data_IF_995483183790
#
_entry.id   IF_995483183790
#
_cell.length_a   1.000
_cell.length_b   1.000
_cell.length_c   1.000
_cell.angle_alpha   90.00
_cell.angle_beta   90.00
_cell.angle_gamma   90.00
#
_symmetry.space_group_name_H-M   'P 1'
#
loop_
_entity.id
_entity.type
_entity.pdbx_description
1 polymer ?
#
# COMPACT_ATOMS: atom_id res chain seq x y z
N UNK A 1 34.14 -58.53 -55.67
CA UNK A 1 34.48 -57.76 -54.30
C UNK A 1 33.68 -56.53 -53.99
N UNK A 2 32.56 -56.55 -53.96
CA UNK A 2 31.54 -55.60 -53.65
C UNK A 2 31.87 -54.87 -52.31
N UNK A 3 32.41 -53.60 -52.05
CA UNK A 3 32.47 -52.24 -50.71
C UNK A 3 31.35 -51.83 -50.37
N UNK A 4 30.66 -52.06 -49.33
CA UNK A 4 29.28 -51.81 -48.99
C UNK A 4 30.04 -50.36 -47.83
N UNK A 5 29.45 -49.40 -48.71
CA UNK A 5 29.70 -48.15 -47.29
C UNK A 5 28.38 -47.86 -46.79
N UNK A 6 28.94 -47.81 -45.90
CA UNK A 6 27.66 -47.60 -44.68
C UNK A 6 27.81 -45.75 -44.34
N UNK A 7 26.08 -45.38 -44.74
CA UNK A 7 26.19 -43.82 -44.20
C UNK A 7 25.71 -43.97 -43.06
N UNK A 8 25.62 -43.11 -42.11
CA UNK A 8 25.57 -42.93 -40.62
C UNK A 8 25.19 -41.51 -40.52
N UNK A 9 23.96 -41.54 -40.70
CA UNK A 9 22.55 -40.71 -40.61
C UNK A 9 22.79 -39.95 -38.87
N UNK A 10 23.56 -38.88 -38.86
CA UNK A 10 23.24 -38.61 -37.28
C UNK A 10 22.01 -37.35 -37.18
N UNK A 11 21.28 -37.88 -36.18
CA UNK A 11 20.18 -37.26 -35.89
C UNK A 11 20.55 -36.11 -34.58
N UNK A 12 20.63 -34.91 -35.62
CA UNK A 12 20.93 -33.45 -34.26
C UNK A 12 19.84 -33.21 -33.98
N UNK A 13 19.51 -34.12 -32.43
CA UNK A 13 18.22 -33.18 -32.01
C UNK A 13 18.33 -31.94 -31.40
N UNK A 14 17.87 -30.97 -31.66
CA UNK A 14 17.70 -29.50 -31.37
C UNK A 14 17.27 -29.51 -30.30
N UNK A 15 17.21 -29.29 -29.10
CA UNK A 15 16.60 -28.92 -27.89
C UNK A 15 16.78 -27.74 -27.83
N UNK A 16 15.32 -27.48 -28.04
CA UNK A 16 14.68 -25.65 -27.70
C UNK A 16 14.51 -25.68 -26.70
N UNK A 17 15.18 -24.41 -25.96
CA UNK A 17 15.21 -24.35 -24.65
C UNK A 17 12.90 -24.18 -24.38
N UNK A 18 12.26 -24.91 -23.80
CA UNK A 18 10.92 -24.70 -23.28
C UNK A 18 11.22 -23.62 -22.44
N UNK A 19 10.57 -22.18 -23.01
CA UNK A 19 10.54 -20.94 -22.61
C UNK A 19 9.21 -21.21 -21.21
N UNK A 20 9.51 -21.70 -20.57
CA UNK A 20 7.83 -21.44 -19.60
C UNK A 20 7.73 -20.23 -19.57
N UNK A 21 6.65 -19.76 -20.40
CA UNK A 21 5.55 -18.89 -20.14
C UNK A 21 5.42 -18.66 -18.49
N UNK A 22 5.63 -18.47 -17.87
CA UNK A 22 4.78 -17.64 -16.43
C UNK A 22 3.82 -17.82 -16.94
N UNK A 23 3.33 -18.48 -15.83
CA UNK A 23 1.82 -18.44 -15.57
C UNK A 23 1.33 -16.71 -15.22
N UNK A 24 0.33 -16.62 -15.96
CA UNK A 24 -0.39 -15.05 -15.50
C UNK A 24 -0.65 -14.97 -14.26
N UNK A 25 -0.94 -16.31 -13.58
CA UNK A 25 -1.18 -16.50 -12.20
C UNK A 25 0.06 -15.83 -11.20
N UNK A 26 1.21 -16.41 -11.41
CA UNK A 26 2.36 -16.28 -10.54
C UNK A 26 3.02 -15.35 -10.68
N UNK A 27 2.71 -13.66 -11.72
CA UNK A 27 3.25 -12.61 -12.27
C UNK A 27 2.35 -11.92 -11.22
N UNK A 28 0.51 -12.06 -11.10
CA UNK A 28 -0.02 -11.41 -9.92
C UNK A 28 0.83 -11.53 -8.76
N UNK A 29 1.25 -12.51 -8.08
CA UNK A 29 1.82 -12.49 -6.68
C UNK A 29 3.15 -11.21 -6.32
N UNK A 30 3.73 -11.17 -7.19
CA UNK A 30 4.43 -10.16 -7.02
C UNK A 30 4.00 -8.35 -6.97
N UNK A 31 2.50 -8.34 -7.23
CA UNK A 31 1.50 -7.86 -6.80
C UNK A 31 1.07 -7.38 -5.32
N UNK A 32 1.32 -8.90 -4.40
CA UNK A 32 0.56 -8.57 -3.25
C UNK A 32 1.65 -8.66 -2.16
N UNK A 33 1.73 -8.18 -0.89
CA UNK A 33 2.78 -8.02 0.11
C UNK A 33 2.26 -8.18 1.69
N UNK A 34 3.16 -8.59 2.50
CA UNK A 34 2.47 -8.55 3.84
C UNK A 34 3.94 -8.65 4.75
N UNK A 35 3.96 -7.28 5.42
CA UNK A 35 5.11 -6.65 6.47
C UNK A 35 5.80 -7.87 7.59
N UNK A 36 4.79 -8.89 7.42
CA UNK A 36 5.11 -10.21 8.37
C UNK A 36 6.07 -11.17 7.76
N UNK A 37 6.48 -11.19 6.69
CA UNK A 37 6.93 -11.91 5.90
C UNK A 37 9.05 -10.67 5.33
N UNK A 38 8.76 -9.71 5.68
CA UNK A 38 9.77 -8.40 5.51
C UNK A 38 10.46 -8.20 6.73
N UNK A 39 11.78 -8.18 6.66
CA UNK A 39 13.02 -8.20 8.18
C UNK A 39 12.90 -6.44 8.21
N UNK A 40 12.67 -6.40 9.89
CA UNK A 40 12.49 -5.07 9.95
C UNK A 40 13.89 -4.47 10.30
N UNK A 41 13.80 -2.77 9.92
CA UNK A 41 14.62 -2.28 10.07
C UNK A 41 14.40 -1.06 11.10
N UNK A 42 15.45 -0.20 11.81
CA UNK A 42 15.62 0.56 12.88
C UNK A 42 15.19 2.34 12.22
N UNK A 43 14.53 3.05 11.79
CA UNK A 43 14.03 4.23 11.72
C UNK A 43 13.45 5.30 12.52
N UNK A 44 13.92 6.26 12.66
CA UNK A 44 13.80 7.59 13.66
C UNK A 44 14.37 7.59 14.94
N UNK A 45 15.67 6.80 14.82
CA UNK A 45 15.96 6.42 16.39
C UNK A 45 15.96 5.15 17.05
N UNK A 46 14.25 4.64 17.17
CA UNK A 46 13.84 3.32 17.92
C UNK A 46 12.62 2.88 17.34
N UNK A 47 11.95 3.48 16.23
CA UNK A 47 10.85 3.06 15.26
C UNK A 47 11.72 1.85 14.58
N UNK A 48 10.38 1.03 14.68
CA UNK A 48 11.00 -1.03 13.28
C UNK A 48 9.85 -0.55 12.64
N UNK A 49 10.30 -0.62 11.52
CA UNK A 49 9.90 -0.80 9.96
C UNK A 49 9.86 -1.84 9.62
N UNK A 50 9.11 -2.14 9.25
CA UNK A 50 8.82 -3.44 7.98
C UNK A 50 8.25 -3.08 6.57
N UNK A 51 8.94 -3.19 5.68
CA UNK A 51 7.99 -2.84 4.28
C UNK A 51 6.81 -3.86 3.77
N UNK A 52 6.13 -3.65 3.38
CA UNK A 52 4.86 -3.81 2.61
C UNK A 52 5.37 -3.71 0.73
N UNK A 53 5.63 -2.54 0.70
CA UNK A 53 5.53 -1.89 -1.15
C UNK A 53 6.80 -1.09 -0.91
N UNK A 54 8.30 -1.66 -1.67
CA UNK A 54 9.27 -0.52 -2.26
C UNK A 54 8.95 -0.57 -3.32
N UNK A 55 9.84 1.22 -3.52
CA UNK A 55 10.23 1.24 -4.85
C UNK A 55 10.44 0.18 -6.34
N UNK A 56 10.05 0.41 -6.62
CA UNK A 56 10.40 -0.37 -8.10
C UNK A 56 9.44 0.01 -9.43
N UNK A 57 9.23 -0.77 -10.67
CA UNK A 57 8.76 -0.97 -11.54
C UNK A 57 7.41 -1.68 -11.95
N UNK A 58 6.52 -1.00 -11.29
CA UNK A 58 5.12 -2.18 -11.63
C UNK A 58 4.78 -2.35 -12.80
N UNK A 59 5.25 -1.97 -14.27
CA UNK A 59 5.28 -2.88 -15.50
C UNK A 59 5.80 -3.68 -15.44
N UNK A 60 6.97 -4.14 -15.00
CA UNK A 60 8.10 -4.96 -14.72
C UNK A 60 8.59 -5.55 -13.48
N UNK A 61 7.81 -5.89 -12.18
CA UNK A 61 8.49 -6.01 -11.14
C UNK A 61 9.34 -7.31 -11.05
N UNK A 62 10.05 -6.84 -10.57
CA UNK A 62 11.62 -7.77 -10.39
C UNK A 62 11.72 -8.87 -9.43
N UNK A 63 11.02 -8.53 -8.45
CA UNK A 63 10.74 -9.18 -6.88
C UNK A 63 9.39 -8.68 -6.41
N UNK A 64 9.10 -9.35 -5.11
CA UNK A 64 7.87 -9.13 -4.78
C UNK A 64 7.34 -7.85 -4.18
N UNK A 65 6.72 -7.05 -4.03
CA UNK A 65 6.46 -5.71 -3.46
C UNK A 65 7.30 -4.69 -4.27
N UNK A 66 8.25 -5.01 -4.91
CA UNK A 66 9.04 -3.96 -5.63
C UNK A 66 8.10 -3.01 -6.69
N UNK A 67 7.65 -2.15 -6.42
CA UNK A 67 5.87 -2.38 -7.38
C UNK A 67 5.94 -0.61 -7.15
N UNK A 68 6.33 0.56 -6.37
CA UNK A 68 6.11 1.44 -5.94
C UNK A 68 6.84 2.28 -7.23
N UNK A 69 5.91 3.47 -7.98
CA UNK A 69 6.61 3.69 -9.14
C UNK A 69 6.80 5.84 -8.38
N UNK A 70 5.66 5.91 -8.09
CA UNK A 70 5.59 7.42 -6.90
C UNK A 70 5.58 8.06 -5.68
N UNK A 71 5.75 6.64 -5.17
CA UNK A 71 5.85 6.81 -3.61
C UNK A 71 6.80 6.07 -2.97
N UNK A 72 7.86 6.35 -1.69
CA UNK A 72 8.81 6.00 -1.55
C UNK A 72 9.14 4.70 -0.96
N UNK A 73 8.02 4.49 -0.18
CA UNK A 73 7.47 3.31 0.87
C UNK A 73 6.13 2.91 1.10
N UNK A 74 5.41 2.29 1.08
CA UNK A 74 4.54 1.77 2.07
C UNK A 74 5.05 0.57 3.16
N UNK A 75 5.02 0.92 4.97
CA UNK A 75 5.57 0.01 5.94
C UNK A 75 4.66 0.29 6.86
N UNK A 76 4.72 -1.12 7.73
CA UNK A 76 4.59 -1.62 8.91
C UNK A 76 5.12 -0.92 9.96
N UNK A 77 4.89 -0.11 10.51
CA UNK A 77 5.99 0.60 11.96
C UNK A 77 5.31 0.14 13.43
N UNK A 78 6.13 -0.33 13.87
CA UNK A 78 6.13 -0.14 15.48
C UNK A 78 6.63 0.33 16.27
N UNK A 79 6.34 1.05 17.57
CA UNK A 79 7.56 1.60 18.55
C UNK A 79 7.13 0.79 20.02
N UNK A 80 8.08 0.38 20.59
CA UNK A 80 8.16 -0.78 21.46
C UNK A 80 7.67 0.53 22.89
N UNK A 81 6.69 -0.46 23.39
CA UNK A 81 6.01 0.40 24.89
C UNK A 81 7.14 1.53 25.64
N UNK A 82 6.88 2.41 25.87
CA UNK A 82 7.38 3.46 26.31
C UNK A 82 8.41 4.04 25.65
N UNK A 83 8.42 3.73 24.45
CA UNK A 83 9.90 4.02 23.77
C UNK A 83 9.30 5.47 23.05
N UNK A 84 10.83 6.64 22.83
CA UNK A 84 10.15 8.03 21.99
C UNK A 84 11.45 7.71 20.74
N UNK A 85 11.02 8.35 19.66
CA UNK A 85 11.92 8.47 18.29
C UNK A 85 13.02 9.63 18.71
N UNK A 86 13.84 9.87 18.09
CA UNK A 86 14.92 10.87 18.10
C UNK A 86 13.87 12.29 16.97
N UNK A 87 14.18 12.79 17.29
CA UNK A 87 13.29 14.45 16.39
C UNK A 87 14.10 14.31 15.95
N UNK A 88 13.34 14.50 14.21
CA UNK A 88 13.10 14.08 12.92
C UNK A 88 12.69 15.02 12.22
N UNK A 89 13.19 15.03 11.33
CA UNK A 89 12.53 16.36 9.76
C UNK A 89 12.46 15.29 8.79
N UNK A 90 11.22 15.55 7.90
CA UNK A 90 11.77 14.88 6.79
C UNK A 90 11.81 15.76 5.39
N UNK A 91 13.37 15.93 4.92
CA UNK A 91 13.80 16.30 3.65
C UNK A 91 12.76 16.37 2.36
N UNK A 92 12.24 16.85 1.29
CA UNK A 92 11.85 16.78 0.22
C UNK A 92 10.75 15.26 0.04
N UNK A 93 9.84 14.77 1.53
CA UNK A 93 9.08 13.56 1.73
C UNK A 93 8.20 13.93 2.54
N UNK A 94 6.89 13.76 2.92
CA UNK A 94 5.75 14.01 3.75
C UNK A 94 5.45 12.15 4.11
N UNK A 95 5.14 12.54 5.40
CA UNK A 95 4.66 10.81 6.06
C UNK A 95 3.41 10.91 6.38
N UNK A 96 2.20 9.61 6.04
CA UNK A 96 1.21 9.84 6.43
C UNK A 96 1.30 8.32 7.74
N UNK A 97 0.73 9.06 8.70
CA UNK A 97 0.85 8.10 9.66
C UNK A 97 -0.51 7.30 10.05
N UNK A 98 -1.10 5.61 9.89
CA UNK A 98 -2.67 5.65 10.08
C UNK A 98 -2.18 4.27 11.61
N UNK A 99 -2.61 4.79 12.52
CA UNK A 99 -2.68 4.32 13.65
C UNK A 99 -3.57 2.74 13.97
N UNK A 100 -2.88 1.86 13.86
CA UNK A 100 -3.89 0.36 14.16
C UNK A 100 -3.89 -0.25 15.49
N UNK A 101 -2.89 -0.18 16.16
CA UNK A 101 -3.23 -0.19 17.76
C UNK A 101 -2.13 0.65 18.59
N UNK A 102 -2.80 0.19 20.16
CA UNK A 102 -1.36 0.33 20.78
C UNK A 102 -2.31 2.27 21.35
N UNK A 103 -1.04 2.83 21.80
CA UNK A 103 -1.28 4.41 22.60
C UNK A 103 -0.33 4.92 22.79
N UNK A 104 -0.39 6.47 21.95
CA UNK A 104 0.78 6.80 22.15
C UNK A 104 0.78 8.90 21.77
N UNK A 105 1.72 9.08 21.91
CA UNK A 105 1.36 11.05 21.25
C UNK A 105 2.23 11.30 20.18
N UNK A 106 2.08 12.06 19.07
CA UNK A 106 3.20 12.70 18.09
C UNK A 106 3.01 14.39 18.72
N UNK A 107 4.09 14.81 18.91
CA UNK A 107 4.92 16.32 18.97
C UNK A 107 5.12 16.76 17.64
N UNK A 108 4.48 17.98 17.05
CA UNK A 108 5.62 18.59 16.31
C UNK A 108 5.03 20.25 16.26
N UNK A 109 5.70 21.07 15.64
CA UNK A 109 5.50 22.13 16.38
C UNK A 109 5.17 22.97 17.43
N UNK A 110 4.92 22.06 18.59
CA UNK A 110 4.86 22.61 19.96
C UNK A 110 3.42 22.09 20.28
N UNK A 111 3.08 21.40 19.06
CA UNK A 111 1.56 20.77 19.50
C UNK A 111 1.66 19.20 19.64
N UNK A 112 0.90 18.35 20.48
CA UNK A 112 1.01 17.38 20.96
C UNK A 112 -0.23 16.53 20.58
N UNK A 113 -0.80 15.44 19.97
CA UNK A 113 -1.93 14.90 19.77
C UNK A 113 -1.83 13.30 20.61
N UNK A 114 -2.80 12.94 21.06
CA UNK A 114 -2.84 11.60 21.33
C UNK A 114 -3.07 10.59 20.02
N UNK A 115 -2.30 9.34 19.98
CA UNK A 115 -3.04 8.67 19.47
C UNK A 115 -2.66 6.86 19.45
N UNK A 116 -4.07 6.81 19.04
CA UNK A 116 -5.01 5.68 19.25
C UNK A 116 -5.63 5.30 18.15
N UNK A 117 -5.91 4.28 17.90
CA UNK A 117 -6.89 3.29 16.27
C UNK A 117 -7.71 4.07 15.68
N UNK A 118 -7.26 4.05 14.56
CA UNK A 118 -7.47 4.37 13.76
C UNK A 118 -7.71 6.52 13.65
N UNK A 119 -6.57 6.88 14.42
CA UNK A 119 -6.02 7.99 14.23
C UNK A 119 -5.29 8.34 13.26
N UNK A 120 -5.48 9.06 12.32
CA UNK A 120 -4.65 8.91 11.11
C UNK A 120 -3.85 10.45 10.94
N UNK A 121 -2.71 10.62 11.29
CA UNK A 121 -1.26 12.25 10.91
C UNK A 121 -0.50 12.04 9.44
N UNK A 122 -1.04 13.25 8.82
CA UNK A 122 -0.47 14.05 7.70
C UNK A 122 0.75 14.81 7.93
N UNK A 123 2.21 14.11 8.47
CA UNK A 123 3.25 14.87 8.79
C UNK A 123 3.85 15.36 7.54
N UNK A 124 3.72 16.48 7.43
CA UNK A 124 4.43 17.55 6.61
C UNK A 124 5.82 17.25 6.32
N UNK A 125 6.57 17.74 4.95
CA UNK A 125 7.72 18.09 4.98
C UNK A 125 8.68 19.03 5.48
N UNK A 126 9.28 18.92 5.88
CA UNK A 126 10.24 20.25 6.79
C UNK A 126 9.85 20.20 8.52
N UNK A 127 9.01 19.92 9.07
CA UNK A 127 8.24 19.50 10.13
C UNK A 127 8.73 18.91 11.31
N UNK A 128 9.56 19.38 12.06
CA UNK A 128 10.12 18.69 13.13
C UNK A 128 9.22 17.46 14.31
N UNK A 129 9.52 16.59 13.93
CA UNK A 129 8.19 15.61 15.27
C UNK A 129 9.54 14.62 15.91
N UNK A 130 8.33 14.37 17.00
CA UNK A 130 8.57 13.11 17.34
C UNK A 130 7.53 12.22 17.94
N UNK A 131 7.40 10.85 18.22
CA UNK A 131 6.53 9.51 18.43
C UNK A 131 6.79 8.91 19.44
N UNK A 132 5.81 9.13 20.35
CA UNK A 132 6.07 8.85 21.81
C UNK A 132 5.38 7.60 22.01
N UNK A 133 5.22 5.98 21.94
CA UNK A 133 4.27 5.44 22.68
C UNK A 133 4.42 5.14 24.36
N UNK A 134 2.79 5.70 24.71
CA UNK A 134 2.73 6.17 25.92
C UNK A 134 1.84 5.07 26.67
N UNK A 135 1.98 3.61 25.70
CA UNK A 135 0.94 2.39 26.69
C UNK A 135 2.04 1.35 27.10
N UNK A 136 1.47 0.30 27.40
CA UNK A 136 2.11 -0.50 27.90
C UNK A 136 2.87 -2.09 26.93
N UNK A 137 1.93 -1.48 25.39
CA UNK A 137 1.83 -1.96 24.47
C UNK A 137 2.42 -1.30 23.43
N UNK A 138 2.91 -2.57 22.51
CA UNK A 138 4.01 -1.39 20.97
C UNK A 138 2.67 -1.12 20.41
N UNK A 139 2.81 0.52 20.07
CA UNK A 139 2.58 1.68 19.23
C UNK A 139 2.76 1.18 17.57
N UNK A 140 1.52 0.81 17.13
CA UNK A 140 1.77 0.46 16.00
C UNK A 140 0.63 1.28 14.49
N UNK A 141 1.59 1.37 13.66
CA UNK A 141 1.37 1.74 12.51
C UNK A 141 1.45 1.41 10.99
N UNK A 142 0.35 1.79 10.32
CA UNK A 142 0.98 2.38 9.03
C UNK A 142 1.59 3.39 8.41
N UNK A 143 2.71 3.12 7.80
CA UNK A 143 3.53 4.34 7.05
C UNK A 143 2.96 4.55 5.50
N UNK A 144 3.17 5.54 5.01
CA UNK A 144 2.78 6.10 3.78
C UNK A 144 4.22 7.13 3.80
N UNK A 145 5.20 6.72 2.68
CA UNK A 145 5.93 7.75 2.51
C UNK A 145 5.71 8.30 1.47
N UNK A 146 5.29 9.58 0.91
CA UNK A 146 5.32 10.31 -0.38
C UNK A 146 6.61 11.63 -0.92
N UNK A 147 6.89 11.35 -1.94
CA UNK A 147 7.84 12.56 -2.30
C UNK A 147 7.14 13.82 -1.91
N UNK A 148 8.18 14.99 -2.27
CA UNK A 148 7.10 16.07 -2.21
C UNK A 148 7.88 16.76 -3.69
N UNK A 149 6.54 17.35 -4.15
CA UNK A 149 6.69 17.16 -6.21
C UNK A 149 7.22 18.77 -6.22
N UNK A 150 8.77 19.22 -7.05
CA UNK A 150 8.63 20.76 -7.35
C UNK A 150 8.44 21.63 -7.31
N UNK A 151 8.67 22.67 -5.91
CA UNK A 151 7.85 23.59 -5.58
C UNK A 151 6.45 23.52 -4.84
N UNK A 152 6.87 22.48 -4.52
CA UNK A 152 5.33 21.79 -3.20
C UNK A 152 5.60 22.59 -2.06
N UNK A 153 4.94 23.45 -1.24
CA UNK A 153 4.38 23.97 -0.12
C UNK A 153 3.54 23.13 0.60
N UNK A 154 4.77 22.75 1.69
CA UNK A 154 4.20 22.09 2.75
C UNK A 154 3.01 22.79 3.42
N UNK A 155 2.21 21.97 4.42
CA UNK A 155 1.44 22.98 5.27
C UNK A 155 2.46 22.85 6.43
N UNK A 156 2.20 24.03 7.34
CA UNK A 156 3.34 24.39 7.97
C UNK A 156 3.27 23.53 9.73
N UNK A 157 1.63 23.04 9.25
CA UNK A 157 1.36 21.96 10.78
C UNK A 157 1.38 20.37 10.06
N UNK A 158 1.18 19.55 11.39
CA UNK A 158 0.44 18.45 11.31
C UNK A 158 -0.77 18.65 10.88
N UNK A 159 -1.76 17.96 10.01
CA UNK A 159 -2.97 17.57 10.59
C UNK A 159 -3.25 16.37 10.54
N UNK A 160 -4.57 15.86 11.63
CA UNK A 160 -4.49 15.09 11.95
C UNK A 160 -6.50 14.82 11.81
N UNK A 161 -6.56 12.99 11.88
CA UNK A 161 -7.77 12.73 11.44
C UNK A 161 -8.64 11.37 12.47
N UNK A 162 -9.26 12.15 13.08
CA UNK A 162 -10.17 10.54 14.02
C UNK A 162 -11.13 9.74 12.93
N UNK A 163 -10.36 8.90 12.44
CA UNK A 163 -11.57 7.99 10.78
C UNK A 163 -12.51 7.42 12.05
N UNK A 164 -12.49 7.27 12.98
CA UNK A 164 -14.27 6.78 14.09
C UNK A 164 -15.48 8.10 13.67
N UNK A 165 -14.26 9.37 13.93
CA UNK A 165 -15.51 10.48 13.51
C UNK A 165 -15.89 10.86 12.30
N UNK A 166 -14.88 10.09 11.20
CA UNK A 166 -15.40 10.95 10.17
C UNK A 166 -16.73 10.29 9.59
N UNK A 167 -17.48 11.12 8.73
CA UNK A 167 -18.71 10.55 8.22
C UNK A 167 -18.45 9.32 7.17
N UNK A 168 -19.36 9.04 6.81
CA UNK A 168 -19.67 7.78 5.39
C UNK A 168 -19.57 8.64 4.37
N UNK A 169 -18.97 8.60 3.55
CA UNK A 169 -18.98 9.68 2.02
C UNK A 169 -19.55 8.75 1.24
N UNK A 170 -20.78 8.62 0.63
CA UNK A 170 -21.29 8.05 -0.38
C UNK A 170 -21.01 7.91 -2.04
N UNK A 171 -19.87 8.46 -2.51
CA UNK A 171 -19.10 9.11 -3.65
C UNK A 171 -18.39 8.40 -4.66
N UNK A 172 -17.71 7.18 -4.03
CA UNK A 172 -17.21 6.97 -5.26
C UNK A 172 -17.62 5.74 -5.94
N UNK A 173 -19.12 5.62 -5.70
CA UNK A 173 -20.05 4.89 -7.32
C UNK A 173 -20.22 3.39 -7.11
N UNK A 174 -18.86 3.11 -6.38
CA UNK A 174 -18.04 0.72 -6.42
C UNK A 174 -19.28 0.64 -5.68
N UNK A 175 -20.54 1.33 -5.45
CA UNK A 175 -21.29 0.33 -4.55
C UNK A 175 -21.37 -0.09 -2.92
N UNK A 176 -20.81 -1.21 -2.60
CA UNK A 176 -20.79 -1.87 -1.53
C UNK A 176 -19.78 -1.27 -1.05
N UNK A 177 -19.04 -0.27 -1.25
CA UNK A 177 -17.81 0.29 -0.82
C UNK A 177 -18.71 1.35 0.43
N UNK A 178 -18.16 1.48 1.62
CA UNK A 178 -18.64 1.91 2.78
C UNK A 178 -17.24 2.87 2.65
N UNK A 179 -17.39 4.30 2.66
CA UNK A 179 -15.97 4.58 2.62
C UNK A 179 -15.95 5.90 3.04
N UNK A 180 -15.01 6.29 4.06
CA UNK A 180 -14.83 7.11 4.68
C UNK A 180 -13.08 8.05 4.60
N UNK A 181 -13.33 9.56 4.21
CA UNK A 181 -12.36 10.02 3.60
C UNK A 181 -11.54 10.66 4.56
N UNK A 182 -10.45 10.03 4.52
CA UNK A 182 -9.13 10.66 5.51
C UNK A 182 -8.48 11.98 5.26
N UNK A 183 -7.51 11.43 4.02
CA UNK A 183 -7.19 12.65 3.45
C UNK A 183 -7.33 13.00 1.58
N UNK A 184 -7.23 14.48 1.29
CA UNK A 184 -7.42 14.46 -0.10
C UNK A 184 -6.47 15.37 -0.88
N UNK A 185 -6.37 15.69 -1.61
CA UNK A 185 -5.38 16.64 -2.17
C UNK A 185 -5.23 17.68 -1.28
N UNK A 186 -6.45 18.65 -1.25
CA UNK A 186 -6.46 19.85 -0.33
C UNK A 186 -6.30 19.91 0.57
N UNK A 187 -5.80 18.90 1.64
CA UNK A 187 -5.45 18.57 2.60
C UNK A 187 -3.74 18.69 2.82
N UNK A 188 -3.40 19.18 1.47
CA UNK A 188 -1.88 19.06 1.27
C UNK A 188 -1.25 17.92 0.75
N UNK A 189 -1.65 17.18 0.68
CA UNK A 189 -0.75 15.45 -0.19
C UNK A 189 0.05 16.15 -1.33
N UNK A 190 1.41 15.47 -1.10
CA UNK A 190 2.10 15.71 -2.20
C UNK A 190 2.21 15.21 -3.49
N UNK A 191 1.94 13.84 -3.56
CA UNK A 191 2.08 13.27 -4.53
C UNK A 191 0.61 12.28 -4.46
N UNK A 192 -0.10 11.90 -3.50
CA UNK A 192 -1.23 11.13 -3.72
C UNK A 192 -2.45 12.23 -4.03
N UNK A 193 -3.58 11.66 -3.73
CA UNK A 193 -4.95 12.60 -4.21
C UNK A 193 -5.66 12.39 -3.48
N UNK A 194 -5.77 10.98 -2.76
CA UNK A 194 -6.65 10.38 -1.72
C UNK A 194 -5.79 9.03 -0.85
N UNK A 195 -6.65 9.27 0.68
CA UNK A 195 -6.55 8.51 1.33
C UNK A 195 -7.54 8.26 1.97
N UNK A 196 -8.01 6.70 1.95
CA UNK A 196 -9.48 6.22 2.75
C UNK A 196 -9.51 5.42 3.50
N UNK A 197 -10.52 5.18 4.28
CA UNK A 197 -10.56 3.53 5.01
C UNK A 197 -12.03 3.16 3.87
N UNK A 198 -12.12 2.08 3.89
CA UNK A 198 -12.99 1.48 2.97
C UNK A 198 -13.65 0.10 3.55
N UNK A 199 -15.01 -0.11 3.90
CA UNK A 199 -15.26 -1.38 4.76
C UNK A 199 -16.27 -2.04 3.77
N UNK A 200 -16.30 -3.10 3.28
CA UNK A 200 -17.55 -4.54 2.94
C UNK A 200 -18.35 -5.34 3.60
N UNK A 201 -19.44 -4.87 4.26
CA UNK A 201 -20.35 -5.61 4.49
C UNK A 201 -20.09 -7.21 4.09
N UNK A 202 -20.43 -7.87 5.03
CA UNK A 202 -20.95 -9.47 5.34
C UNK A 202 -21.57 -9.60 3.31
N UNK A 203 -20.88 -10.53 3.24
CA UNK A 203 -21.33 -11.21 1.88
C UNK A 203 -21.44 -10.62 0.49
N UNK A 204 -20.44 -9.41 0.38
CA UNK A 204 -20.55 -8.39 -0.58
C UNK A 204 -19.47 -8.05 -1.14
N UNK A 205 -19.47 -7.96 -2.80
CA UNK A 205 -18.54 -8.00 -3.85
C UNK A 205 -18.28 -5.82 -4.10
N UNK A 206 -17.18 -5.64 -4.07
CA UNK A 206 -17.08 -4.26 -4.49
C UNK A 206 -17.16 -4.85 -6.15
N UNK A 207 -17.07 -3.13 -7.02
CA UNK A 207 -17.20 -3.16 -8.55
C UNK A 207 -16.29 -3.55 -9.36
N UNK A 208 -16.48 -5.02 -9.82
CA UNK A 208 -15.26 -5.34 -10.72
C UNK A 208 -14.90 -3.80 -11.58
N UNK A 209 -13.69 -3.51 -11.80
CA UNK A 209 -13.01 -2.20 -12.47
C UNK A 209 -11.77 -2.37 -13.13
N UNK A 210 -11.18 -1.84 -14.11
CA UNK A 210 -9.66 -1.74 -14.07
C UNK A 210 -9.00 -0.36 -14.04
N UNK A 211 -7.78 -0.13 -13.78
CA UNK A 211 -6.94 0.96 -13.84
C UNK A 211 -6.76 1.75 -15.17
N UNK A 212 -7.53 2.71 -15.16
CA UNK A 212 -7.55 3.03 -17.22
C UNK A 212 -6.50 3.62 -17.90
N UNK A 213 -5.14 4.29 -16.64
CA UNK A 213 -4.05 4.68 -16.79
C UNK A 213 -2.91 4.13 -16.47
N UNK A 214 -1.93 3.85 -17.05
CA UNK A 214 -0.47 3.08 -16.91
C UNK A 214 0.34 3.95 -15.64
N UNK A 215 -0.26 5.11 -15.13
CA UNK A 215 0.44 6.51 -14.55
C UNK A 215 -0.15 6.54 -13.02
N UNK A 216 -1.14 5.43 -13.01
CA UNK A 216 -2.09 5.37 -11.61
C UNK A 216 -1.30 4.64 -10.81
N UNK A 217 -1.27 5.12 -9.39
CA UNK A 217 -0.91 4.09 -8.19
C UNK A 217 -1.95 3.85 -7.36
N UNK A 218 -2.46 2.70 -7.10
CA UNK A 218 -3.59 2.32 -6.11
C UNK A 218 -2.92 1.16 -5.08
N UNK A 219 -3.48 1.27 -4.10
CA UNK A 219 -3.01 0.79 -3.25
C UNK A 219 -3.97 -0.09 -1.92
N UNK A 220 -4.73 -1.34 -1.68
CA UNK A 220 -5.36 -1.48 -0.52
C UNK A 220 -4.67 -2.52 0.06
N UNK A 221 -4.70 -2.16 1.32
CA UNK A 221 -3.84 -2.75 2.54
C UNK A 221 -5.42 -3.38 3.56
N UNK A 222 -5.38 -4.44 3.88
CA UNK A 222 -6.43 -4.98 4.88
C UNK A 222 -6.08 -4.76 6.09
N UNK A 223 -6.39 -4.25 6.77
CA UNK A 223 -6.82 -3.42 8.31
C UNK A 223 -7.36 -4.07 9.03
N UNK A 224 -9.14 -5.09 9.10
CA UNK A 224 -9.37 -6.09 9.16
C UNK A 224 -10.15 -6.70 8.65
N UNK A 225 -10.44 -7.82 9.15
CA UNK A 225 -10.96 -9.16 8.40
C UNK A 225 -9.99 -10.04 7.32
N UNK A 226 -10.78 -11.28 6.66
CA UNK A 226 -10.19 -11.51 5.67
C UNK A 226 -10.85 -11.35 4.25
N UNK A 227 -10.72 -10.83 3.43
CA UNK A 227 -11.08 -10.96 2.08
C UNK A 227 -10.71 -11.79 0.94
N UNK A 228 -10.55 -11.51 -0.15
CA UNK A 228 -10.60 -12.34 -1.10
C UNK A 228 -10.59 -10.94 -2.10
N UNK A 229 -9.12 -11.01 -2.71
CA UNK A 229 -8.92 -9.72 -3.83
C UNK A 229 -9.13 -10.60 -4.88
N UNK A 230 -9.99 -10.41 -5.97
CA UNK A 230 -9.88 -10.82 -7.10
C UNK A 230 -9.32 -9.60 -8.66
N UNK A 231 -8.42 -10.63 -8.82
CA UNK A 231 -7.45 -9.74 -10.09
C UNK A 231 -7.34 -10.87 -11.35
N UNK A 232 -7.86 -10.15 -12.46
CA UNK A 232 -7.63 -10.55 -13.79
C UNK A 232 -8.77 -11.89 -13.81
N UNK A 233 -8.68 -13.07 -13.53
CA UNK A 233 -9.34 -14.04 -13.44
C UNK A 233 -8.97 -14.96 -12.14
N UNK A 234 -8.19 -14.47 -11.33
CA UNK A 234 -7.78 -15.20 -10.03
C UNK A 234 -8.31 -14.73 -8.59
N UNK A 235 -8.42 -15.39 -7.55
CA UNK A 235 -7.90 -14.78 -6.70
C UNK A 235 -7.08 -15.34 -5.31
N UNK A 236 -7.19 -14.04 -4.63
CA UNK A 236 -5.92 -14.54 -3.84
C UNK A 236 -6.46 -14.36 -2.12
N UNK A 237 -6.22 -14.81 -1.30
CA UNK A 237 -6.90 -14.50 0.11
C UNK A 237 -5.90 -13.41 0.39
N UNK A 238 -6.61 -12.08 1.39
CA UNK A 238 -6.21 -11.30 1.78
C UNK A 238 -6.75 -11.00 2.93
N UNK A 239 -5.58 -11.05 4.18
CA UNK A 239 -5.62 -11.06 5.62
C UNK A 239 -4.59 -9.87 6.14
N UNK A 240 -5.40 -9.46 7.25
CA UNK A 240 -4.49 -8.30 8.14
C UNK A 240 -3.26 -8.17 7.60
N UNK A 241 -2.65 -6.64 7.55
CA UNK A 241 -1.20 -6.65 7.30
C UNK A 241 -0.93 -7.19 5.78
N UNK A 242 -1.94 -7.76 5.11
CA UNK A 242 -1.15 -7.75 3.80
C UNK A 242 -2.13 -6.90 2.60
N UNK A 243 -0.59 -6.14 2.01
CA UNK A 243 -1.91 -5.08 0.58
C UNK A 243 -1.46 -5.98 -0.24
N UNK A 244 -1.97 -5.08 -1.44
CA UNK A 244 -2.65 -5.49 -3.15
C UNK A 244 -2.25 -4.08 -3.59
N UNK A 245 -1.27 -3.87 -4.51
CA UNK A 245 -0.97 -2.90 -5.58
C UNK A 245 -1.96 -3.06 -6.59
N UNK A 246 -2.76 -2.28 -7.48
CA UNK A 246 -3.18 -2.55 -9.23
C UNK A 246 -2.08 -2.52 -10.12
N UNK A 247 -2.38 -3.31 -10.54
CA UNK A 247 -1.91 -3.69 -11.92
C UNK A 247 -1.76 -2.51 -12.97
N UNK A 248 -0.85 -1.48 -13.26
CA UNK A 248 -1.39 -0.27 -13.51
C UNK A 248 -1.29 -1.35 -15.63
N UNK A 249 -2.28 -2.02 -16.16
CA UNK A 249 -2.16 -2.12 -17.30
C UNK A 249 -3.09 -2.45 -18.96
N UNK A 250 -3.69 -1.44 -17.56
CA UNK A 250 -5.43 -1.17 -18.58
C UNK A 250 -6.16 -2.02 -18.99
N UNK A 251 -5.48 -3.32 -18.19
CA UNK A 251 -6.23 -4.55 -18.62
C UNK A 251 -7.17 -5.44 -17.91
N UNK A 252 -5.93 -5.36 -16.72
CA UNK A 252 -6.25 -6.67 -15.50
C UNK A 252 -7.37 -5.75 -14.39
N UNK A 253 -8.79 -6.11 -14.64
CA UNK A 253 -9.68 -5.66 -13.69
C UNK A 253 -9.48 -6.61 -12.16
N UNK A 254 -9.80 -6.07 -11.13
CA UNK A 254 -9.81 -6.10 -9.87
C UNK A 254 -10.72 -5.65 -8.90
N UNK A 255 -10.74 -6.40 -7.80
CA UNK A 255 -12.27 -5.87 -7.00
C UNK A 255 -12.00 -6.68 -5.39
N UNK A 256 -12.25 -6.35 -4.36
CA UNK A 256 -12.16 -7.00 -3.42
C UNK A 256 -13.95 -7.53 -2.73
N UNK A 257 -13.64 -8.78 -2.17
CA UNK A 257 -14.89 -9.87 -2.31
C UNK A 257 -14.44 -10.08 -0.67
N UNK A 258 -15.45 -9.48 0.02
CA UNK A 258 -16.06 -10.13 1.80
C UNK A 258 -17.09 -11.20 1.59
N UNK A 259 -16.23 -12.82 1.76
CA UNK A 259 -16.91 -13.91 1.64
C UNK A 259 -17.56 -14.37 3.26
N UNK A 260 -16.97 -13.37 4.05
CA UNK A 260 -17.70 -13.51 5.79
C UNK A 260 -18.97 -13.49 5.59
N UNK A 261 -19.84 -14.42 6.67
CA UNK A 261 -21.21 -14.04 6.51
C UNK A 261 -21.93 -13.00 7.53
N UNK A 262 -21.14 -12.87 8.69
CA UNK A 262 -21.58 -12.13 9.90
C UNK A 262 -20.33 -11.06 10.19
N UNK A 263 -19.13 -11.03 9.22
CA UNK A 263 -18.33 -9.93 9.47
C UNK A 263 -17.93 -9.12 8.31
N UNK A 264 -17.67 -7.39 8.75
CA UNK A 264 -16.74 -6.42 7.89
C UNK A 264 -15.48 -7.24 7.78
N UNK A 265 -14.92 -6.54 6.49
CA UNK A 265 -13.66 -6.06 6.24
C UNK A 265 -13.21 -4.91 5.85
N UNK A 266 -12.49 -4.27 6.68
CA UNK A 266 -12.13 -2.91 6.52
C UNK A 266 -10.72 -3.16 5.65
N UNK A 267 -9.97 -1.85 4.85
CA UNK A 267 -9.25 -1.49 4.09
C UNK A 267 -8.71 0.18 4.30
N UNK A 268 -7.42 0.02 4.24
CA UNK A 268 -6.69 1.37 4.12
C UNK A 268 -6.56 1.37 2.59
N UNK A 269 -7.05 2.53 2.23
CA UNK A 269 -7.27 2.83 0.54
C UNK A 269 -6.05 4.44 0.23
N UNK A 270 -5.13 3.75 -0.69
CA UNK A 270 -4.93 5.27 -0.82
C UNK A 270 -4.75 5.09 -2.24
N UNK A 271 -4.64 6.61 -3.20
CA UNK A 271 -4.19 6.33 -4.59
C UNK A 271 -3.49 7.70 -5.01
N UNK A 272 -2.91 7.46 -6.70
CA UNK A 272 -2.26 8.45 -7.06
C UNK A 272 -2.84 8.15 -8.35
N UNK A 273 -4.23 9.00 -8.68
CA UNK A 273 -4.72 9.05 -9.86
C UNK A 273 -3.89 9.87 -11.22
N UNK A 274 -3.62 10.94 -11.52
CA UNK A 274 -2.84 11.58 -12.37
C UNK A 274 -2.36 12.64 -11.67
N UNK A 275 -1.04 13.33 -12.38
CA UNK A 275 0.30 14.20 -12.43
C UNK A 275 -1.49 15.91 -12.28
N UNK A 276 -1.41 16.13 -11.38
CA UNK A 276 -1.59 17.20 -11.46
C UNK A 276 -2.96 17.76 -12.08
N UNK A 277 -4.00 17.19 -12.59
CA UNK A 277 -4.90 17.90 -13.49
C UNK A 277 -6.05 17.54 -11.80
N UNK A 278 -6.29 19.59 -11.56
CA UNK A 278 -7.44 19.38 -10.56
C UNK A 278 -8.71 19.01 -11.25
N UNK A 279 -9.04 17.82 -10.47
CA UNK A 279 -10.60 17.92 -10.88
C UNK A 279 -11.29 19.18 -11.20
N UNK A 280 -11.62 19.35 -12.75
CA UNK A 280 -12.61 21.06 -12.67
C UNK A 280 -13.84 20.47 -12.41
#
# INVERSE_FOLDING_TARGET
MMSRILASLGLCAVLSPLVLAQTTGDRIDLYFADWHSSTPRTTLGSLQERDIFTAGDPQNPRKKGAVLRYLNSHTYATLAPRATTKATRLDGQQEIYFVESGHGSVTAGGETVDLYKNIAVLMPANLEFTLKNTGDEPLAMYVINEPTPPGFRPNPTMLVRDENRLPITASNGLWAHIVKTVFVTQDGLGTLQTVLTVTLDPLTIGKPHIVDHDDIEEIWTALDGTSLAFVSNQLRRQTPGMAFYHIPDNKTPHTNINQNEDSQVKFLYFARYHPHEARK
#
